data_IF_264836222689
#
_entry.id   IF_264836222689
#
_cell.length_a   1.000
_cell.length_b   1.000
_cell.length_c   1.000
_cell.angle_alpha   90.00
_cell.angle_beta   90.00
_cell.angle_gamma   90.00
#
_symmetry.space_group_name_H-M   'P 1'
#
loop_
_entity.id
_entity.type
_entity.pdbx_description
1 polymer ?
#
# COMPACT_ATOMS: atom_id res chain seq x y z
N UNK A 1 5.27 6.62 15.75
CA UNK A 1 5.42 6.51 14.45
C UNK A 1 5.88 5.08 14.09
N UNK A 2 7.38 4.75 14.49
CA UNK A 2 7.92 3.27 14.56
C UNK A 2 7.40 2.16 15.36
N UNK A 3 6.29 2.74 16.34
CA UNK A 3 5.47 1.72 16.80
C UNK A 3 4.25 1.10 16.57
N UNK A 4 3.59 1.59 15.05
CA UNK A 4 2.65 2.28 14.71
C UNK A 4 2.35 1.03 13.01
N UNK A 5 3.73 0.99 12.43
CA UNK A 5 3.63 0.44 11.43
C UNK A 5 5.36 0.63 11.26
N UNK A 6 6.37 -0.02 11.33
CA UNK A 6 8.30 -0.36 11.22
C UNK A 6 8.00 -0.97 9.83
N UNK A 7 7.18 -1.87 8.92
CA UNK A 7 7.33 -2.67 8.20
C UNK A 7 7.60 -1.66 6.71
N UNK A 8 6.24 -0.02 7.19
CA UNK A 8 5.80 0.63 6.07
C UNK A 8 7.34 1.35 6.13
N UNK A 9 8.51 1.92 6.75
CA UNK A 9 8.96 2.08 6.91
C UNK A 9 10.57 1.58 6.10
N UNK A 10 9.98 -0.45 6.26
CA UNK A 10 10.81 -0.82 4.79
C UNK A 10 11.13 -0.50 3.62
N UNK A 11 10.22 0.19 3.38
CA UNK A 11 9.60 -0.09 1.36
C UNK A 11 10.27 1.30 1.26
N UNK A 12 10.95 1.14 0.14
CA UNK A 12 11.96 1.74 0.07
C UNK A 12 11.47 3.30 -1.06
N UNK A 13 11.74 4.36 -0.09
CA UNK A 13 10.68 6.00 -0.99
C UNK A 13 10.05 6.15 0.20
N UNK A 14 9.12 5.33 0.93
CA UNK A 14 8.32 5.52 2.14
C UNK A 14 8.65 6.29 3.57
N UNK A 15 8.94 7.73 3.39
CA UNK A 15 9.06 8.47 4.82
C UNK A 15 8.21 8.39 5.77
N UNK A 16 8.58 8.63 7.15
CA UNK A 16 7.53 8.02 8.21
C UNK A 16 6.35 9.48 8.18
N UNK A 17 6.44 10.29 7.34
CA UNK A 17 5.17 11.19 7.34
C UNK A 17 4.35 10.30 6.19
N UNK A 18 4.83 9.69 5.12
CA UNK A 18 3.68 9.28 4.30
C UNK A 18 3.30 8.10 5.20
N UNK A 19 4.09 6.95 5.69
CA UNK A 19 3.50 5.85 6.48
C UNK A 19 2.54 6.63 7.25
N UNK A 20 2.87 7.25 8.04
CA UNK A 20 1.69 8.14 8.75
C UNK A 20 0.13 8.58 7.95
N UNK A 21 0.64 9.27 7.09
CA UNK A 21 -0.85 9.31 6.04
C UNK A 21 -1.58 8.26 5.57
N UNK A 22 -0.52 6.66 5.35
CA UNK A 22 -1.18 6.04 4.72
C UNK A 22 -1.84 5.24 5.91
N UNK A 23 -1.41 4.77 7.09
CA UNK A 23 -2.32 4.25 8.34
C UNK A 23 -2.89 5.05 9.02
N UNK A 24 -3.19 6.62 9.04
CA UNK A 24 -4.55 7.05 9.48
C UNK A 24 -5.43 7.19 8.28
N UNK A 25 -5.14 7.28 7.18
CA UNK A 25 -5.99 7.25 6.00
C UNK A 25 -7.46 5.94 5.53
N UNK A 26 -6.06 4.76 6.08
CA UNK A 26 -6.60 3.61 5.56
C UNK A 26 -7.50 3.02 7.06
N UNK A 27 -7.13 3.37 8.57
CA UNK A 27 -7.92 2.67 8.94
C UNK A 27 -8.69 1.27 9.50
N UNK A 28 -7.15 0.53 8.80
CA UNK A 28 -7.42 -1.36 8.76
C UNK A 28 -7.02 -1.64 7.72
N UNK A 29 -6.12 -2.60 7.51
CA UNK A 29 -6.12 -3.36 5.68
C UNK A 29 -6.77 -4.24 5.79
N UNK A 30 -7.59 -5.08 6.65
CA UNK A 30 -8.06 -6.29 6.97
C UNK A 30 -9.42 -6.13 6.24
N UNK A 31 -9.87 -4.82 6.63
CA UNK A 31 -11.21 -4.53 6.05
C UNK A 31 -11.72 -4.67 4.30
N UNK A 32 -10.79 -4.52 3.75
CA UNK A 32 -10.75 -5.05 1.87
C UNK A 32 -10.48 -6.41 2.35
N UNK A 33 -11.14 -6.93 1.21
CA UNK A 33 -11.56 -7.83 0.51
C UNK A 33 -10.06 -8.54 -0.43
N UNK A 34 -9.36 -7.82 -0.26
CA UNK A 34 -8.50 -7.99 -1.18
C UNK A 34 -7.44 -6.87 -1.82
N UNK A 35 -6.01 -6.90 -2.26
CA UNK A 35 -5.23 -5.81 -3.02
C UNK A 35 -6.05 -5.25 -3.95
N UNK A 36 -6.87 -5.79 -4.58
CA UNK A 36 -7.85 -5.42 -5.77
C UNK A 36 -9.14 -4.07 -4.99
N UNK A 37 -9.25 -4.35 -4.46
CA UNK A 37 -10.43 -3.36 -3.77
C UNK A 37 -9.62 -2.57 -2.80
N UNK A 38 -8.32 -3.37 -2.36
CA UNK A 38 -7.64 -1.66 -1.82
C UNK A 38 -6.80 -0.75 -3.09
N UNK A 39 -6.45 -1.46 -4.04
CA UNK A 39 -5.84 -0.36 -5.27
C UNK A 39 -7.17 0.48 -5.35
N UNK A 40 -8.69 0.39 -5.93
CA UNK A 40 -9.94 0.90 -5.82
C UNK A 40 -9.94 1.89 -5.33
N UNK A 41 -9.79 1.92 -3.70
CA UNK A 41 -10.02 2.54 -2.86
C UNK A 41 -8.59 3.67 -2.62
N UNK A 42 -7.90 3.10 -3.26
CA UNK A 42 -6.56 4.15 -3.47
C UNK A 42 -6.44 5.25 -5.04
N UNK A 43 -7.31 4.31 -6.02
CA UNK A 43 -7.45 5.42 -7.29
C UNK A 43 -6.65 4.97 -7.75
N UNK A 44 -5.54 3.98 -7.60
CA UNK A 44 -4.23 3.27 -8.47
C UNK A 44 -5.01 2.22 -9.72
N UNK A 45 -5.93 1.80 -9.09
CA UNK A 45 -6.21 0.43 -9.96
C UNK A 45 -6.81 0.82 -11.27
N UNK A 46 -6.37 0.25 -12.63
CA UNK A 46 -6.43 0.71 -14.10
C UNK A 46 -7.74 0.72 -14.43
N UNK A 47 -8.18 1.48 -15.06
CA UNK A 47 -9.74 1.36 -15.96
C UNK A 47 -9.84 1.49 -17.01
N UNK A 48 -10.08 0.03 -17.61
CA UNK A 48 -9.95 -0.30 -19.00
C UNK A 48 -11.24 1.16 -19.42
N UNK A 49 -10.51 1.81 -20.99
CA UNK A 49 -11.40 2.80 -21.24
C UNK A 49 -11.15 1.85 -22.85
N UNK A 50 -11.86 0.92 -23.30
CA UNK A 50 -12.01 0.53 -24.93
C UNK A 50 -13.60 1.47 -25.74
N UNK A 51 -12.69 1.60 -26.77
CA UNK A 51 -13.86 2.02 -27.65
C UNK A 51 -13.20 1.58 -29.07
N UNK A 52 -13.85 0.80 -30.01
CA UNK A 52 -13.36 0.35 -30.98
C UNK A 52 -12.11 -0.18 -30.96
N UNK A 53 -10.88 0.01 -31.35
CA UNK A 53 -10.12 -0.56 -31.80
C UNK A 53 -8.74 -0.65 -30.89
N UNK A 54 -8.86 0.01 -29.70
CA UNK A 54 -7.86 0.82 -28.41
C UNK A 54 -7.97 0.64 -27.65
N UNK A 55 -7.32 -0.87 -27.03
CA UNK A 55 -7.71 -0.81 -24.87
C UNK A 55 -6.77 0.55 -24.55
N UNK A 56 -7.28 1.55 -23.88
CA UNK A 56 -6.24 2.55 -23.14
C UNK A 56 -6.87 2.27 -21.65
N UNK A 57 -6.22 2.51 -21.02
CA UNK A 57 -6.37 2.75 -19.39
C UNK A 57 -6.26 4.48 -18.63
N UNK A 58 -7.49 4.67 -18.18
CA UNK A 58 -7.39 5.64 -17.65
C UNK A 58 -7.39 5.60 -15.94
N UNK A 59 -6.65 7.12 -15.90
CA UNK A 59 -6.70 7.66 -13.89
C UNK A 59 -8.23 6.96 -13.53
N UNK A 60 -8.20 6.29 -12.26
CA UNK A 60 -9.09 6.28 -11.90
C UNK A 60 -9.44 7.82 -10.46
N UNK A 61 -10.73 8.40 -10.72
CA UNK A 61 -10.93 9.58 -10.20
C UNK A 61 -11.48 9.22 -9.03
N UNK A 62 -12.05 8.12 -8.73
CA UNK A 62 -13.18 7.83 -7.44
C UNK A 62 -12.52 7.43 -6.18
N UNK A 63 -10.92 7.41 -6.61
CA UNK A 63 -10.40 6.94 -5.11
C UNK A 63 -10.15 7.94 -4.34
N UNK A 64 -9.80 7.99 -2.74
CA UNK A 64 -8.95 8.53 -2.13
C UNK A 64 -7.38 9.32 -2.55
N UNK A 65 -7.68 10.34 -2.98
CA UNK A 65 -7.34 11.37 -3.54
C UNK A 65 -5.71 11.76 -2.33
N UNK A 66 -5.64 11.62 -0.65
CA UNK A 66 -4.56 11.68 -0.39
C UNK A 66 -4.00 10.65 -0.35
N UNK A 67 -4.46 9.06 -0.49
CA UNK A 67 -3.69 8.33 -0.38
C UNK A 67 -3.24 7.99 -1.91
N UNK A 68 -3.70 8.40 -2.74
CA UNK A 68 -2.74 8.06 -4.15
C UNK A 68 -1.71 9.26 -4.35
N UNK A 69 -1.96 10.26 -3.82
CA UNK A 69 -0.99 11.21 -3.76
C UNK A 69 -0.09 10.69 -2.51
N UNK A 70 0.16 9.84 -1.78
CA UNK A 70 0.84 9.42 -0.89
C UNK A 70 1.84 7.87 -1.75
N UNK A 71 0.82 7.29 -2.47
CA UNK A 71 1.37 6.49 -3.28
C UNK A 71 2.12 6.92 -4.49
N UNK A 72 1.63 8.22 -5.14
CA UNK A 72 2.48 8.52 -5.77
C UNK A 72 4.11 9.67 -5.50
N UNK A 73 4.30 9.74 -4.27
CA UNK A 73 5.23 10.15 -4.09
C UNK A 73 6.53 9.09 -3.97
N UNK A 74 5.31 7.91 -3.00
CA UNK A 74 6.99 7.08 -2.93
C UNK A 74 6.82 6.58 -4.40
N UNK A 75 5.89 6.38 -5.28
CA UNK A 75 6.22 5.51 -6.76
C UNK A 75 7.49 6.58 -7.17
N UNK A 76 7.24 8.27 -7.03
CA UNK A 76 8.06 9.44 -8.02
C UNK A 76 9.75 8.94 -7.22
N UNK A 77 9.92 8.76 -5.95
CA UNK A 77 11.05 8.49 -5.55
C UNK A 77 11.89 7.08 -5.44
N UNK A 78 10.34 5.86 -5.44
CA UNK A 78 11.50 4.71 -6.71
C UNK A 78 11.91 4.96 -7.65
N UNK A 79 10.91 5.95 -8.42
CA UNK A 79 11.45 5.91 -9.68
C UNK A 79 12.84 6.46 -10.14
N UNK A 80 13.86 6.75 -9.19
CA UNK A 80 14.79 7.63 -9.11
C UNK A 80 15.89 7.35 -8.45
N UNK A 81 15.16 6.25 -7.39
CA UNK A 81 16.52 5.42 -6.27
C UNK A 81 16.30 4.36 -6.34
N UNK A 82 15.18 3.32 -6.58
CA UNK A 82 15.51 2.40 -6.31
C UNK A 82 15.50 1.65 -7.45
N UNK A 83 16.65 0.57 -7.98
CA UNK A 83 17.43 -0.13 -9.27
C UNK A 83 15.80 -1.09 -9.54
N UNK A 84 15.18 -1.65 -8.85
CA UNK A 84 13.89 -2.49 -9.48
C UNK A 84 13.02 -1.62 -9.97
N UNK A 85 12.92 -0.82 -9.56
CA UNK A 85 11.52 0.25 -10.25
C UNK A 85 12.06 1.24 -11.03
N UNK A 86 13.35 1.55 -11.02
CA UNK A 86 14.12 2.10 -12.17
C UNK A 86 13.81 1.37 -13.64
N UNK A 87 14.57 -0.64 -13.63
CA UNK A 87 14.08 -1.46 -14.64
C UNK A 87 12.58 -1.44 -15.07
N UNK A 88 11.64 -1.39 -13.64
CA UNK A 88 10.63 -1.52 -14.03
C UNK A 88 9.68 -0.85 -14.96
N UNK A 89 10.41 0.74 -15.25
CA UNK A 89 10.05 1.79 -15.77
C UNK A 89 10.62 1.84 -16.68
N UNK A 90 11.69 1.44 -17.15
CA UNK A 90 12.54 1.16 -18.51
C UNK A 90 12.09 0.49 -19.38
N UNK A 91 11.56 -1.29 -18.57
CA UNK A 91 10.70 -2.05 -19.52
C UNK A 91 9.79 -1.69 -20.03
N UNK A 92 8.69 -0.58 -19.15
CA UNK A 92 7.27 -0.60 -19.58
C UNK A 92 7.62 0.79 -20.48
N UNK A 93 8.37 1.91 -20.78
CA UNK A 93 8.47 2.32 -21.83
C UNK A 93 9.09 1.92 -23.11
N UNK A 94 10.55 1.15 -22.87
CA UNK A 94 10.39 -0.11 -24.18
C UNK A 94 9.20 -1.04 -25.06
N UNK A 95 8.12 -1.29 -23.62
CA UNK A 95 7.04 -1.68 -24.66
C UNK A 95 6.20 -0.91 -25.04
N UNK A 96 6.25 0.50 -25.67
CA UNK A 96 5.69 1.77 -25.76
C UNK A 96 4.64 2.55 -25.09
N UNK A 97 4.97 2.52 -23.63
CA UNK A 97 4.16 3.22 -22.14
C UNK A 97 5.12 4.53 -22.58
N UNK A 98 4.20 5.54 -22.26
CA UNK A 98 4.47 6.74 -21.69
C UNK A 98 5.20 7.06 -20.62
N UNK A 99 5.96 7.78 -19.92
CA UNK A 99 6.69 7.80 -18.32
C UNK A 99 5.61 8.24 -17.80
N UNK A 100 4.20 8.36 -17.87
CA UNK A 100 3.27 8.76 -16.88
C UNK A 100 1.88 7.53 -16.80
N UNK A 101 1.84 6.39 -17.98
CA UNK A 101 1.80 5.21 -17.58
C UNK A 101 2.76 4.16 -17.31
N UNK A 102 4.07 3.94 -17.24
CA UNK A 102 4.79 3.40 -16.75
C UNK A 102 4.99 3.68 -15.14
N UNK A 103 4.52 4.88 -14.66
CA UNK A 103 4.51 5.48 -13.91
C UNK A 103 3.44 4.68 -12.73
N UNK A 104 1.80 4.74 -13.61
CA UNK A 104 0.66 4.12 -13.04
C UNK A 104 1.15 2.89 -12.60
N UNK A 105 1.90 1.90 -13.74
CA UNK A 105 2.32 0.36 -13.10
C UNK A 105 2.82 0.17 -12.31
N UNK A 106 4.12 1.23 -11.80
CA UNK A 106 4.53 1.41 -10.19
C UNK A 106 3.76 1.81 -9.40
N UNK A 107 2.69 2.67 -9.47
CA UNK A 107 1.65 2.87 -8.04
C UNK A 107 1.48 1.34 -8.04
N UNK A 108 0.43 1.41 -8.96
CA UNK A 108 0.02 -0.53 -8.86
C UNK A 108 0.42 -1.77 -8.30
N UNK A 109 2.03 -1.61 -8.53
CA UNK A 109 2.74 -2.52 -7.73
C UNK A 109 3.36 -1.93 -6.27
N UNK A 110 3.38 -0.73 -6.10
CA UNK A 110 3.55 -0.18 -4.43
C UNK A 110 2.13 -0.25 -3.63
N UNK A 111 1.44 -0.30 -4.30
CA UNK A 111 0.36 -0.39 -3.28
C UNK A 111 -0.32 -1.91 -2.97
N UNK A 112 0.23 -2.48 -4.13
CA UNK A 112 0.26 -4.56 -3.54
C UNK A 112 0.90 -4.33 -2.59
N UNK A 113 2.31 -3.92 -2.48
CA UNK A 113 3.51 -3.78 -1.60
C UNK A 113 2.76 -3.91 -0.04
N UNK A 114 2.37 -2.45 -0.13
CA UNK A 114 1.76 -1.65 0.81
C UNK A 114 0.50 -2.45 1.59
N UNK A 115 -0.04 -3.03 0.75
CA UNK A 115 -1.27 -3.70 1.54
C UNK A 115 -1.10 -5.07 2.35
N UNK A 116 0.05 -5.82 1.35
CA UNK A 116 0.11 -7.07 1.65
C UNK A 116 0.87 -6.41 2.95
N UNK A 117 2.22 -6.16 2.96
CA UNK A 117 2.92 -5.35 3.90
C UNK A 117 2.45 -5.92 5.24
N UNK A 118 1.26 -4.57 4.99
CA UNK A 118 0.60 -4.50 6.19
C UNK A 118 -0.25 -5.37 6.78
N UNK A 119 -1.11 -5.84 5.12
CA UNK A 119 -2.16 -6.79 6.21
C UNK A 119 -0.87 -8.07 7.13
N UNK A 120 0.51 -8.20 6.81
CA UNK A 120 1.04 -9.27 7.53
C UNK A 120 1.40 -8.74 8.48
N UNK A 121 1.54 -7.43 8.86
CA UNK A 121 1.82 -6.89 10.50
C UNK A 121 0.28 -6.72 11.15
N UNK A 122 -0.51 -6.81 10.75
CA UNK A 122 -2.23 -6.40 11.56
C UNK A 122 -2.28 -7.88 11.90
N UNK A 123 -2.23 -9.08 10.89
CA UNK A 123 -2.38 -10.19 11.19
C UNK A 123 -1.14 -11.13 12.57
N UNK A 124 0.35 -10.59 12.33
CA UNK A 124 1.21 -10.51 13.31
C UNK A 124 0.68 -9.91 14.79
N UNK A 125 0.50 -8.97 14.59
CA UNK A 125 0.10 -7.72 15.98
C UNK A 125 -1.52 -8.61 17.19
N UNK A 126 -2.21 -9.04 15.53
CA UNK A 126 -3.44 -9.79 16.12
C UNK A 126 -3.10 -11.38 17.38
N UNK A 127 -2.22 -11.75 16.55
CA UNK A 127 -1.48 -13.01 17.22
C UNK A 127 -0.92 -13.36 18.42
N UNK A 128 -0.35 -12.01 18.48
CA UNK A 128 0.51 -11.24 19.67
C UNK A 128 -0.80 -10.82 21.22
N UNK A 129 -1.50 -10.33 20.67
CA UNK A 129 -2.75 -9.92 21.42
C UNK A 129 -3.81 -11.37 22.22
N UNK A 130 -3.42 -11.90 21.30
CA UNK A 130 -4.43 -13.27 21.86
C UNK A 130 -4.09 -14.14 22.57
N UNK A 131 -2.35 -13.81 22.68
CA UNK A 131 -1.81 -14.08 23.87
C UNK A 131 -1.55 -13.67 25.52
N UNK A 132 -2.73 -12.56 25.92
CA UNK A 132 -2.55 -12.59 27.01
C UNK A 132 -3.28 -13.42 28.05
N UNK A 133 -2.63 -14.69 28.33
CA UNK A 133 -2.93 -15.36 29.27
C UNK A 133 -3.70 -14.72 30.83
N UNK A 134 -4.96 -15.09 30.73
CA UNK A 134 -6.27 -14.99 31.62
C UNK A 134 -6.14 -15.96 32.47
N UNK A 135 -4.67 -16.82 32.66
CA UNK A 135 -4.36 -17.63 33.51
C UNK A 135 -3.32 -16.84 35.08
N UNK A 136 -3.72 -16.47 35.96
CA UNK A 136 -3.24 -15.99 37.18
C UNK A 136 -4.55 -15.90 38.28
N UNK A 137 -4.78 -16.98 39.40
CA UNK A 137 -5.47 -17.13 40.05
C UNK A 137 -5.51 -15.86 41.01
N UNK A 138 -7.04 -15.57 41.06
CA UNK A 138 -6.52 -14.14 42.35
C UNK A 138 -6.52 -14.89 43.64
N UNK A 139 -5.46 -15.00 44.20
CA UNK A 139 -5.22 -16.00 45.10
C UNK A 139 -5.57 -14.40 46.43
N UNK A 140 -6.85 -14.96 47.18
CA UNK A 140 -7.38 -14.26 48.00
C UNK A 140 -6.76 -13.84 49.12
N UNK A 141 -6.57 -12.39 49.67
CA UNK A 141 -6.01 -11.85 50.54
C UNK A 141 -7.03 -11.65 51.20
N UNK A 142 -7.19 -12.90 52.88
CA UNK A 142 -8.09 -12.88 53.49
C UNK A 142 -7.03 -12.23 54.22
N UNK A 143 -7.52 -11.25 55.39
CA UNK A 143 -7.44 -11.13 56.53
C UNK A 143 -6.69 -10.06 56.67
#
# INVERSE_FOLDING_TARGET
MRRLAPELLAIPGCSAILAAHLVGQVAGFSRFSGEAAFAMHVGVAPRPVSSGKSCRHRLNRCGNRKLNSVIHMIAVAQARMHPPAMACMERKQAEGMSYREALRCLKRLIARTVFTTMLRAEKSAVGTVVRVDFGAPLVALAV
#
